data_IF_690214564637
#
_entry.id   IF_690214564637
#
_cell.length_a   1.000
_cell.length_b   1.000
_cell.length_c   1.000
_cell.angle_alpha   90.00
_cell.angle_beta   90.00
_cell.angle_gamma   90.00
#
_symmetry.space_group_name_H-M   'P 1'
#
loop_
_entity.id
_entity.type
_entity.pdbx_description
1 polymer ?
#
# COMPACT_ATOMS: atom_id res chain seq x y z
N UNK A 1 -10.77 3.15 -0.42
CA UNK A 1 -11.36 2.54 -1.45
C UNK A 1 -10.42 2.16 -2.33
N UNK A 2 -9.80 1.19 -2.62
CA UNK A 2 -8.77 1.09 -3.99
C UNK A 2 -9.30 1.01 -4.88
N UNK A 3 -8.69 1.04 -6.17
CA UNK A 3 -9.65 1.38 -7.62
C UNK A 3 -9.71 0.35 -8.21
N UNK A 4 -9.46 -0.08 -9.59
CA UNK A 4 -9.23 1.00 -10.61
C UNK A 4 -10.22 1.96 -10.97
N UNK A 5 -9.55 3.25 -10.85
CA UNK A 5 -10.03 4.62 -11.09
C UNK A 5 -10.90 4.31 -13.05
N UNK A 6 -11.84 5.60 -13.14
CA UNK A 6 -12.44 5.50 -14.20
C UNK A 6 -12.10 7.05 -14.61
N UNK A 7 -11.38 7.19 -15.78
CA UNK A 7 -11.38 8.33 -16.98
C UNK A 7 -12.20 8.21 -17.97
N UNK A 8 -12.19 8.77 -18.78
CA UNK A 8 -13.43 9.02 -19.98
C UNK A 8 -13.97 7.66 -20.12
N UNK A 9 -14.39 7.17 -19.10
CA UNK A 9 -15.46 5.95 -19.40
C UNK A 9 -14.28 4.25 -19.40
N UNK A 10 -13.00 4.97 -19.31
CA UNK A 10 -12.39 4.08 -19.10
C UNK A 10 -11.55 2.91 -17.86
N UNK A 11 -11.38 1.96 -17.40
CA UNK A 11 -10.62 1.43 -16.14
C UNK A 11 -8.97 1.77 -16.83
N UNK A 12 -8.71 2.20 -15.14
CA UNK A 12 -7.13 2.24 -15.39
C UNK A 12 -6.77 1.52 -14.21
N UNK A 13 -6.11 0.30 -15.03
CA UNK A 13 -5.71 -0.87 -13.38
C UNK A 13 -4.98 -0.01 -12.95
N UNK A 14 -3.69 0.35 -13.20
CA UNK A 14 -2.48 1.27 -12.29
C UNK A 14 -2.78 2.07 -11.83
N UNK A 15 -4.25 2.77 -11.57
CA UNK A 15 -4.45 3.24 -10.40
C UNK A 15 -4.88 2.89 -9.26
N UNK A 16 -5.27 1.42 -9.53
CA UNK A 16 -5.43 0.58 -8.08
C UNK A 16 -4.47 0.63 -6.98
N UNK A 17 -4.52 0.39 -6.02
CA UNK A 17 -3.35 0.25 -4.75
C UNK A 17 -3.14 -1.00 -4.50
N UNK A 18 -4.47 -1.70 -5.13
CA UNK A 18 -4.10 -3.36 -4.68
C UNK A 18 -3.46 -4.43 -5.79
N UNK A 19 -3.29 -3.33 -6.82
CA UNK A 19 -2.16 -3.93 -8.31
C UNK A 19 -1.30 -4.59 -7.87
N UNK A 20 -0.62 -5.48 -7.73
CA UNK A 20 0.38 -6.29 -7.74
C UNK A 20 1.50 -5.77 -7.99
N UNK A 21 2.43 -5.11 -7.49
CA UNK A 21 3.64 -4.21 -8.09
C UNK A 21 4.47 -3.98 -6.78
N UNK A 22 5.82 -4.42 -7.80
CA UNK A 22 7.09 -4.59 -6.54
C UNK A 22 7.42 -2.89 -6.55
N UNK A 23 7.61 -2.30 -4.88
CA UNK A 23 8.04 -1.44 -4.63
C UNK A 23 9.08 -1.04 -3.45
N UNK A 24 9.85 -0.21 -3.46
CA UNK A 24 10.79 -0.28 -2.72
C UNK A 24 11.08 1.14 -1.96
N UNK A 25 10.79 1.10 -0.61
CA UNK A 25 10.52 2.08 0.28
C UNK A 25 11.48 2.20 1.52
N UNK A 26 12.79 3.22 1.45
CA UNK A 26 13.50 2.54 2.76
C UNK A 26 14.44 1.44 3.26
N UNK A 27 14.53 0.97 1.45
CA UNK A 27 15.31 -0.33 1.57
C UNK A 27 14.37 -2.16 1.78
N UNK A 28 13.48 -1.47 2.46
CA UNK A 28 12.07 -2.33 1.93
C UNK A 28 11.18 -2.59 0.99
N UNK A 29 11.22 -3.91 0.88
CA UNK A 29 10.05 -4.05 -0.55
C UNK A 29 8.97 -4.53 -0.42
N UNK A 30 8.08 -3.97 -0.77
CA UNK A 30 6.44 -4.43 -0.54
C UNK A 30 6.09 -4.64 -1.74
N UNK A 31 4.93 -5.53 -1.99
CA UNK A 31 3.78 -6.13 -3.16
C UNK A 31 3.06 -5.46 -3.96
N UNK A 32 2.66 -4.38 -3.20
CA UNK A 32 1.85 -2.98 -3.62
C UNK A 32 1.67 -1.56 -3.24
N UNK A 33 1.00 -1.06 -3.10
CA UNK A 33 0.96 0.04 -2.55
C UNK A 33 0.33 -0.13 -1.44
N UNK A 34 -0.66 -0.87 -1.40
CA UNK A 34 -1.43 -1.00 -0.32
C UNK A 34 -0.82 -1.76 0.41
N UNK A 35 -0.18 -2.86 0.12
CA UNK A 35 0.88 -3.44 1.37
C UNK A 35 1.91 -2.91 2.18
N UNK A 36 2.31 -1.65 1.02
CA UNK A 36 3.11 -0.53 1.94
C UNK A 36 2.28 -0.43 3.30
N UNK A 37 1.35 0.63 2.37
CA UNK A 37 0.02 1.29 3.47
C UNK A 37 -0.23 1.06 4.69
N UNK A 38 -0.92 -0.71 4.50
CA UNK A 38 -0.98 -1.33 5.58
C UNK A 38 0.00 -1.28 6.60
N UNK A 39 1.35 -1.55 6.27
CA UNK A 39 2.72 -1.77 7.30
C UNK A 39 2.62 -0.20 7.58
N UNK A 40 2.30 0.67 7.13
CA UNK A 40 2.24 2.02 7.97
C UNK A 40 1.96 1.82 9.07
N UNK A 41 0.44 1.70 9.36
CA UNK A 41 -0.30 1.43 10.42
C UNK A 41 0.17 1.13 11.47
N UNK A 42 1.26 0.65 11.46
CA UNK A 42 1.54 0.09 13.30
C UNK A 42 2.69 0.28 13.31
N UNK A 43 3.39 0.79 14.19
CA UNK A 43 4.93 0.90 14.89
C UNK A 43 5.58 -0.19 15.41
N UNK A 44 4.41 -1.69 15.43
CA UNK A 44 4.72 -2.63 16.23
C UNK A 44 5.23 -3.43 15.01
N UNK A 45 6.92 -3.95 14.76
CA UNK A 45 7.39 -4.70 14.00
C UNK A 45 6.73 -5.83 13.89
N UNK A 46 6.51 -7.04 14.55
CA UNK A 46 5.82 -7.80 14.57
C UNK A 46 4.56 -7.59 13.92
N UNK A 47 3.96 -7.25 13.84
CA UNK A 47 2.60 -6.77 12.71
C UNK A 47 2.99 -6.25 11.59
N UNK A 48 4.17 -5.51 11.48
CA UNK A 48 4.34 -4.70 10.08
C UNK A 48 5.47 -6.43 9.25
N UNK A 49 5.97 -6.98 9.68
CA UNK A 49 6.32 -8.27 8.59
C UNK A 49 4.99 -9.49 8.57
N UNK A 50 4.10 -9.26 9.50
CA UNK A 50 3.14 -10.04 9.69
C UNK A 50 2.40 -9.36 8.12
N UNK A 51 2.40 -8.53 7.77
CA UNK A 51 1.43 -7.67 6.70
C UNK A 51 2.48 -7.69 5.52
N UNK A 52 4.07 -7.11 5.95
CA UNK A 52 4.72 -7.81 4.63
C UNK A 52 4.75 -8.90 3.67
N UNK A 53 4.81 -9.91 4.81
CA UNK A 53 4.57 -11.23 4.35
C UNK A 53 3.10 -11.94 4.07
N UNK A 54 1.83 -11.03 3.84
CA UNK A 54 0.47 -11.76 3.75
C UNK A 54 0.12 -11.73 2.49
N UNK A 55 1.06 -11.17 1.22
CA UNK A 55 1.09 -11.23 -0.10
C UNK A 55 0.55 -9.69 -0.42
N UNK A 56 -0.04 -9.76 -1.93
CA UNK A 56 -0.66 -8.32 -2.27
C UNK A 56 -2.11 -9.16 -2.06
N UNK A 57 -2.60 -7.56 -2.42
CA UNK A 57 -4.52 -7.93 -2.86
C UNK A 57 -5.46 -7.61 -1.42
N UNK A 58 -6.07 -8.41 -1.25
CA UNK A 58 -7.23 -8.61 -0.14
C UNK A 58 -6.51 -8.75 1.55
N UNK A 59 -5.44 -9.92 1.08
CA UNK A 59 -5.21 -10.35 2.35
C UNK A 59 -3.89 -9.29 3.05
N UNK A 60 -3.06 -8.36 2.24
CA UNK A 60 -2.70 -7.32 3.39
C UNK A 60 -3.20 -6.35 3.67
N UNK A 61 -4.53 -6.40 3.40
CA UNK A 61 -5.50 -5.38 4.14
C UNK A 61 -6.81 -6.00 5.56
N UNK A 62 -6.74 -7.30 4.79
CA UNK A 62 -7.10 -8.00 6.27
C UNK A 62 -6.65 -8.01 7.28
N UNK A 63 -4.93 -8.28 7.19
CA UNK A 63 -3.65 -8.18 7.89
C UNK A 63 -3.74 -6.93 8.91
N UNK A 64 -3.74 -5.75 8.21
CA UNK A 64 -3.23 -4.29 8.41
C UNK A 64 -4.88 -3.89 9.04
N UNK A 65 -5.86 -4.41 9.25
CA UNK A 65 -7.08 -4.52 9.74
C UNK A 65 -7.07 -5.23 11.80
N UNK A 66 -6.33 -5.55 11.32
CA UNK A 66 -6.16 -6.61 13.42
C UNK A 66 -5.09 -5.83 13.80
N UNK A 67 -4.26 -4.76 13.90
CA UNK A 67 -3.04 -4.38 14.00
C UNK A 67 -3.52 -2.90 14.58
N UNK A 68 -2.17 -2.87 15.94
CA UNK A 68 -2.26 -1.62 16.38
C UNK A 68 -2.20 -0.26 15.47
N UNK A 69 -2.95 0.60 15.89
CA UNK A 69 -3.00 1.97 14.99
C UNK A 69 -2.03 2.47 15.84
N UNK A 70 -0.93 3.45 14.75
CA UNK A 70 0.15 4.37 15.48
C UNK A 70 -0.97 5.59 15.95
N UNK A 71 0.10 6.28 16.65
CA UNK A 71 -0.69 7.35 17.45
C UNK A 71 -1.27 8.84 16.46
N UNK A 72 -0.42 8.71 15.35
CA UNK A 72 -0.55 10.03 14.23
C UNK A 72 -1.75 9.68 13.22
N UNK A 73 -1.52 8.28 13.13
CA UNK A 73 -2.27 7.55 11.99
C UNK A 73 -3.41 8.58 10.82
N UNK A 74 -4.29 9.17 11.98
CA UNK A 74 -4.92 10.12 11.61
C UNK A 74 -4.82 11.59 10.51
N UNK A 75 -3.73 11.54 11.06
CA UNK A 75 -3.01 12.98 10.29
C UNK A 75 -2.25 12.44 8.99
N UNK A 76 -1.43 11.27 9.53
CA UNK A 76 -0.50 11.01 8.29
C UNK A 76 -0.90 9.96 7.41
N UNK A 77 -1.86 9.30 7.19
CA UNK A 77 -2.38 7.95 6.54
C UNK A 77 -2.44 8.63 4.85
N UNK A 78 -2.37 10.20 4.57
CA UNK A 78 -3.07 10.44 2.87
C UNK A 78 -1.22 10.42 2.74
N UNK A 79 -0.21 11.19 3.34
CA UNK A 79 0.91 11.12 3.39
C UNK A 79 1.76 9.72 3.20
N UNK A 80 1.02 8.89 3.24
CA UNK A 80 1.98 7.60 3.26
C UNK A 80 1.34 6.95 2.11
N UNK A 81 0.14 7.05 1.67
CA UNK A 81 -0.58 6.33 0.71
C UNK A 81 0.05 7.22 -0.60
N UNK A 82 -0.16 8.57 -0.48
CA UNK A 82 0.70 9.06 -2.05
C UNK A 82 2.09 8.80 -1.80
N UNK A 83 2.97 8.48 -0.57
CA UNK A 83 4.59 7.91 -0.55
C UNK A 83 4.53 6.72 -1.54
N UNK A 84 3.73 5.56 -1.24
CA UNK A 84 3.15 4.66 -1.92
C UNK A 84 3.18 4.57 -3.31
N UNK A 85 2.35 4.81 -3.67
CA UNK A 85 1.49 5.54 -5.15
C UNK A 85 2.57 6.11 -5.98
N UNK A 86 3.55 7.41 -5.47
CA UNK A 86 4.59 7.77 -5.74
C UNK A 86 5.70 6.85 -6.23
N UNK A 87 6.33 5.72 -5.47
CA UNK A 87 6.96 4.81 -5.61
C UNK A 87 6.73 3.78 -6.38
N UNK A 88 5.04 3.42 -6.60
CA UNK A 88 4.72 2.44 -7.42
C UNK A 88 5.13 2.82 -8.82
N UNK A 89 4.37 4.62 -9.42
CA UNK A 89 4.71 5.05 -10.57
C UNK A 89 6.14 5.30 -11.12
N UNK A 90 7.23 5.58 -9.79
CA UNK A 90 8.51 5.85 -10.12
C UNK A 90 8.76 4.45 -10.16
N UNK A 91 8.71 3.37 -9.76
CA UNK A 91 9.91 2.53 -9.86
C UNK A 91 9.16 0.95 -11.64
N UNK A 92 8.06 1.58 -11.68
CA UNK A 92 7.65 1.10 -12.45
C UNK A 92 7.30 1.72 -13.83
N UNK A 93 7.69 1.95 -14.45
CA UNK A 93 7.57 2.78 -15.95
C UNK A 93 6.94 2.89 -16.77
N UNK A 94 6.58 1.40 -16.90
CA UNK A 94 5.30 0.76 -17.55
C UNK A 94 3.64 0.77 -17.28
N UNK A 95 4.02 1.49 -16.05
CA UNK A 95 2.18 1.57 -15.37
C UNK A 95 1.65 3.04 -15.38
#
# INVERSE_FOLDING_TARGET
MGGPGVIDGTEHPETDNFLPCQLVIDGITYLSSENYFQCTKTTNELDREMILNSGPGDACQLAGQTVGLRSDWKSIKSDDMYKGNLAKFQQNEDL
#
